data_IF_822724587758
#
_entry.id   IF_822724587758
#
_cell.length_a   1.000
_cell.length_b   1.000
_cell.length_c   1.000
_cell.angle_alpha   90.00
_cell.angle_beta   90.00
_cell.angle_gamma   90.00
#
_symmetry.space_group_name_H-M   'P 1'
#
loop_
_entity.id
_entity.type
_entity.pdbx_description
1 polymer ?
#
# COMPACT_ATOMS: atom_id res chain seq x y z
N UNK A 1 -42.86 48.13 18.92
CA UNK A 1 -41.69 47.63 18.53
C UNK A 1 -41.73 46.29 19.40
N UNK A 2 -41.34 45.02 18.66
CA UNK A 2 -41.65 43.53 18.46
C UNK A 2 -43.21 42.93 18.04
N UNK A 3 -43.35 42.70 17.15
CA UNK A 3 -44.60 41.60 16.28
C UNK A 3 -43.69 40.30 16.33
N UNK A 4 -44.64 39.29 17.23
CA UNK A 4 -44.50 38.25 16.90
C UNK A 4 -44.81 37.17 16.05
N UNK A 5 -43.83 36.51 15.10
CA UNK A 5 -44.63 35.63 14.17
C UNK A 5 -44.92 34.10 14.70
N UNK A 6 -46.06 33.82 13.68
CA UNK A 6 -46.89 32.43 14.05
C UNK A 6 -46.20 31.30 14.03
N UNK A 7 -46.34 30.18 14.57
CA UNK A 7 -46.01 28.94 14.30
C UNK A 7 -46.23 28.28 13.10
N UNK A 8 -45.09 27.68 12.06
CA UNK A 8 -45.72 26.96 11.14
C UNK A 8 -45.76 25.26 11.53
N UNK A 9 -46.72 25.30 10.74
CA UNK A 9 -47.33 23.39 10.78
C UNK A 9 -46.45 22.94 10.37
N UNK A 10 -45.88 21.40 10.47
CA UNK A 10 -45.58 20.47 10.04
C UNK A 10 -46.37 19.36 9.48
N UNK A 11 -46.64 19.92 7.81
CA UNK A 11 -46.77 18.89 7.25
C UNK A 11 -46.14 17.69 7.25
N UNK A 12 -46.92 16.64 7.06
CA UNK A 12 -45.58 15.51 6.71
C UNK A 12 -45.36 14.96 4.95
N UNK A 13 -43.96 14.59 5.42
CA UNK A 13 -43.32 14.11 4.14
C UNK A 13 -43.61 12.46 3.74
N UNK A 14 -43.98 12.99 2.83
CA UNK A 14 -44.18 11.44 2.23
C UNK A 14 -42.57 11.22 1.88
N UNK A 15 -42.06 10.01 2.14
CA UNK A 15 -40.55 9.92 1.29
C UNK A 15 -40.30 9.79 0.23
N UNK A 16 -40.30 10.31 -0.88
CA UNK A 16 -40.14 10.13 -2.29
C UNK A 16 -38.79 9.82 -2.60
N UNK A 17 -38.68 8.23 -3.71
CA UNK A 17 -37.34 7.65 -4.14
C UNK A 17 -36.13 8.20 -3.92
N UNK A 18 -35.00 7.90 -3.65
CA UNK A 18 -34.11 8.42 -4.54
C UNK A 18 -33.51 6.88 -4.80
N UNK A 19 -33.27 7.30 -6.48
CA UNK A 19 -32.68 6.82 -7.54
C UNK A 19 -31.28 6.34 -7.08
N UNK A 20 -30.21 5.68 -6.55
CA UNK A 20 -30.10 4.21 -7.08
C UNK A 20 -29.24 4.11 -8.10
N UNK A 21 -28.27 3.65 -8.98
CA UNK A 21 -27.86 2.71 -9.68
C UNK A 21 -29.08 2.53 -10.67
N UNK A 22 -29.51 3.61 -11.98
CA UNK A 22 -30.78 3.82 -11.93
C UNK A 22 -31.91 2.49 -11.99
N UNK A 23 -32.38 2.66 -10.89
CA UNK A 23 -33.71 1.42 -10.75
C UNK A 23 -33.33 -0.17 -9.97
N UNK A 24 -31.87 0.05 -9.44
CA UNK A 24 -31.06 -1.18 -8.73
C UNK A 24 -31.38 -1.41 -7.58
N UNK A 25 -32.26 -2.42 -6.68
CA UNK A 25 -32.31 -2.41 -5.34
C UNK A 25 -31.45 -2.93 -4.97
N UNK A 26 -30.65 -2.34 -3.74
CA UNK A 26 -29.87 -3.38 -2.73
C UNK A 26 -29.99 -3.88 -1.71
N UNK A 27 -29.35 -4.92 -1.71
CA UNK A 27 -29.76 -5.91 -0.55
C UNK A 27 -28.44 -6.22 0.32
N UNK A 28 -28.55 -6.39 1.53
CA UNK A 28 -27.52 -7.09 2.17
C UNK A 28 -27.99 -8.46 3.22
N UNK A 29 -26.99 -9.90 2.82
CA UNK A 29 -27.65 -11.02 3.51
C UNK A 29 -26.28 -11.17 4.60
N UNK A 30 -26.99 -11.46 5.74
CA UNK A 30 -25.57 -11.78 6.50
C UNK A 30 -26.15 -12.98 6.86
N UNK A 31 -25.26 -14.27 7.08
CA UNK A 31 -25.78 -15.63 7.20
C UNK A 31 -24.35 -16.28 8.37
N UNK A 32 -25.00 -17.41 9.00
CA UNK A 32 -24.04 -18.34 9.51
C UNK A 32 -24.33 -19.58 8.99
N UNK A 33 -23.05 -20.44 8.87
CA UNK A 33 -23.50 -22.41 8.60
C UNK A 33 -22.17 -22.68 9.37
N UNK A 34 -22.41 -24.49 9.06
CA UNK A 34 -21.33 -25.18 9.49
C UNK A 34 -20.77 -25.52 8.67
N UNK A 35 -19.00 -25.59 8.80
CA UNK A 35 -18.26 -26.11 8.25
C UNK A 35 -18.73 -27.42 7.84
N UNK A 36 -18.11 -28.48 6.60
CA UNK A 36 -18.55 -29.85 6.64
C UNK A 36 -17.68 -30.48 7.18
N UNK A 37 -16.43 -30.00 7.08
CA UNK A 37 -15.22 -30.51 7.68
C UNK A 37 -14.12 -29.66 8.08
N UNK A 38 -13.32 -29.55 8.61
CA UNK A 38 -12.10 -28.44 8.84
C UNK A 38 -11.59 -28.18 8.00
N UNK A 39 -11.18 -26.58 7.59
CA UNK A 39 -10.68 -26.40 6.08
C UNK A 39 -9.15 -25.92 6.82
N UNK A 40 -8.29 -26.69 5.60
CA UNK A 40 -7.34 -25.97 5.43
C UNK A 40 -7.19 -24.43 5.14
N UNK A 41 -5.54 -24.08 5.75
CA UNK A 41 -5.30 -22.64 5.02
C UNK A 41 -5.97 -22.60 3.88
N UNK A 42 -5.22 -23.85 2.56
CA UNK A 42 -5.10 -23.93 1.15
C UNK A 42 -6.26 -24.02 0.72
N UNK A 43 -7.37 -24.72 1.91
CA UNK A 43 -8.21 -24.77 0.90
C UNK A 43 -9.39 -23.25 0.87
N UNK A 44 -9.30 -23.00 2.47
CA UNK A 44 -9.84 -21.54 2.39
C UNK A 44 -9.54 -20.57 1.71
N UNK A 45 -7.97 -20.46 0.90
CA UNK A 45 -7.73 -19.35 -0.07
C UNK A 45 -8.21 -20.20 -1.42
N UNK A 46 -7.94 -21.05 -1.90
CA UNK A 46 -9.36 -21.46 -3.22
C UNK A 46 -10.65 -21.27 -2.85
N UNK A 47 -11.13 -21.36 -1.67
CA UNK A 47 -12.63 -20.71 -2.02
C UNK A 47 -12.72 -19.51 -1.70
N UNK A 48 -11.45 -19.03 -1.24
CA UNK A 48 -12.20 -17.27 -1.49
C UNK A 48 -11.59 -16.97 -2.84
N UNK A 49 -11.06 -17.46 -3.47
CA UNK A 49 -10.58 -16.47 -4.85
C UNK A 49 -11.94 -17.19 -5.88
N UNK A 50 -12.35 -18.73 -5.37
CA UNK A 50 -13.86 -18.50 -6.30
C UNK A 50 -14.41 -17.70 -6.18
N UNK A 51 -14.73 -17.77 -4.65
CA UNK A 51 -16.27 -16.27 -4.45
C UNK A 51 -15.71 -15.47 -4.99
N UNK A 52 -14.59 -14.86 -5.40
CA UNK A 52 -14.00 -13.59 -5.91
C UNK A 52 -14.28 -13.40 -7.12
N UNK A 53 -13.81 -14.09 -7.60
CA UNK A 53 -14.20 -14.06 -9.07
C UNK A 53 -15.72 -14.11 -9.64
N UNK A 54 -16.66 -14.93 -8.78
CA UNK A 54 -18.14 -15.28 -9.30
C UNK A 54 -18.66 -13.76 -8.61
N UNK A 55 -18.06 -13.23 -7.55
CA UNK A 55 -18.91 -12.05 -7.19
C UNK A 55 -18.48 -10.72 -7.71
N UNK A 56 -17.19 -10.77 -8.58
CA UNK A 56 -17.08 -9.36 -9.14
C UNK A 56 -17.59 -9.73 -10.73
N UNK A 57 -18.06 -10.86 -11.03
CA UNK A 57 -19.27 -11.18 -12.30
C UNK A 57 -20.87 -10.64 -12.07
N UNK A 58 -21.04 -10.60 -10.89
CA UNK A 58 -22.80 -10.37 -10.41
C UNK A 58 -22.29 -9.29 -9.20
N UNK A 59 -21.72 -8.14 -9.34
CA UNK A 59 -21.67 -7.10 -8.74
C UNK A 59 -21.75 -7.31 -7.34
N UNK A 60 -21.20 -8.42 -6.56
CA UNK A 60 -21.34 -8.57 -4.99
C UNK A 60 -20.25 -8.52 -4.42
N UNK A 61 -20.50 -8.05 -3.06
CA UNK A 61 -19.24 -7.73 -2.12
C UNK A 61 -19.37 -8.10 -1.08
N UNK A 62 -18.96 -8.27 -0.18
CA UNK A 62 -18.83 -9.16 1.45
C UNK A 62 -17.21 -9.15 2.02
N UNK A 63 -17.58 -9.72 3.11
CA UNK A 63 -16.75 -10.68 3.74
C UNK A 63 -16.83 -12.26 4.27
N UNK A 64 -15.65 -13.21 4.26
CA UNK A 64 -16.08 -14.21 5.02
C UNK A 64 -15.20 -14.45 6.27
N UNK A 65 -15.87 -14.54 7.11
CA UNK A 65 -15.46 -15.76 8.62
C UNK A 65 -15.20 -16.64 8.65
N UNK A 66 -14.22 -17.46 8.95
CA UNK A 66 -13.72 -18.64 9.24
C UNK A 66 -13.21 -18.94 10.54
N UNK A 67 -14.09 -19.45 11.75
CA UNK A 67 -13.55 -19.79 12.84
C UNK A 67 -13.11 -21.55 13.14
N UNK A 68 -13.07 -21.68 12.37
CA UNK A 68 -12.18 -23.26 12.41
C UNK A 68 -13.71 -24.31 12.25
N UNK A 69 -14.63 -24.02 12.64
CA UNK A 69 -16.25 -24.91 12.52
C UNK A 69 -17.16 -24.19 11.88
N UNK A 70 -17.51 -22.64 12.00
CA UNK A 70 -18.36 -22.20 11.25
C UNK A 70 -18.06 -21.43 10.00
N UNK A 71 -18.66 -20.91 9.61
CA UNK A 71 -18.48 -19.97 8.81
C UNK A 71 -19.89 -17.99 9.03
N UNK A 72 -19.24 -17.36 8.95
CA UNK A 72 -20.30 -16.18 8.77
C UNK A 72 -19.70 -15.06 7.75
N UNK A 73 -20.74 -15.59 6.79
CA UNK A 73 -20.60 -14.13 5.73
C UNK A 73 -21.87 -13.50 5.57
N UNK A 74 -20.82 -12.12 5.43
CA UNK A 74 -21.20 -10.68 4.70
C UNK A 74 -22.00 -10.81 2.97
N UNK A 75 -22.73 -10.38 2.67
CA UNK A 75 -22.91 -10.35 0.92
C UNK A 75 -23.95 -9.11 0.63
N UNK A 76 -23.52 -8.58 0.29
CA UNK A 76 -24.13 -6.82 -0.28
C UNK A 76 -23.73 -6.48 -1.98
N UNK A 77 -24.96 -6.09 -2.30
CA UNK A 77 -24.78 -6.10 -3.87
C UNK A 77 -26.27 -5.51 -4.31
N UNK A 78 -26.52 -5.77 -5.72
CA UNK A 78 -27.89 -5.95 -6.24
C UNK A 78 -29.14 -7.08 -5.81
N UNK A 79 -30.02 -6.83 -5.39
CA UNK A 79 -30.63 -7.70 -4.72
C UNK A 79 -31.07 -9.36 -5.35
N UNK A 80 -31.23 -8.91 -6.76
CA UNK A 80 -31.18 -10.23 -7.67
C UNK A 80 -29.70 -11.02 -7.55
N UNK A 81 -28.86 -10.30 -7.65
CA UNK A 81 -27.55 -10.55 -7.85
C UNK A 81 -27.17 -11.82 -6.34
N UNK A 82 -27.41 -11.05 -5.42
CA UNK A 82 -27.54 -11.39 -3.97
C UNK A 82 -28.33 -12.67 -3.98
N UNK A 83 -29.24 -12.86 -4.55
CA UNK A 83 -29.99 -13.89 -4.44
C UNK A 83 -29.47 -15.04 -5.22
N UNK A 84 -28.92 -14.66 -6.38
CA UNK A 84 -28.05 -15.53 -7.49
C UNK A 84 -26.87 -16.43 -6.73
N UNK A 85 -26.22 -15.37 -5.88
CA UNK A 85 -24.76 -16.00 -5.10
C UNK A 85 -25.75 -16.83 -3.94
N UNK A 86 -26.46 -16.05 -3.46
CA UNK A 86 -27.24 -17.18 -1.68
C UNK A 86 -27.61 -18.39 -2.75
N UNK A 87 -28.51 -18.72 -3.39
CA UNK A 87 -28.78 -20.31 -4.26
C UNK A 87 -27.27 -20.95 -4.65
N UNK A 88 -26.10 -20.25 -4.99
CA UNK A 88 -25.10 -21.01 -5.07
C UNK A 88 -24.85 -21.49 -3.78
N UNK A 89 -24.33 -20.57 -3.22
CA UNK A 89 -24.01 -21.04 -1.59
C UNK A 89 -24.85 -21.95 -0.79
N UNK A 90 -26.29 -21.99 -0.69
CA UNK A 90 -27.25 -22.47 -0.24
C UNK A 90 -27.24 -24.25 -0.85
N UNK A 91 -26.20 -24.49 -1.67
CA UNK A 91 -26.24 -25.63 -2.73
C UNK A 91 -24.87 -26.31 -2.58
N UNK A 92 -23.97 -25.21 -1.75
CA UNK A 92 -22.68 -25.61 -1.94
C UNK A 92 -22.54 -26.91 -0.68
N UNK A 93 -21.95 -28.19 -1.26
CA UNK A 93 -21.59 -29.09 -0.06
C UNK A 93 -20.24 -29.18 0.90
N UNK A 94 -19.64 -27.77 0.72
CA UNK A 94 -18.47 -27.80 2.06
C UNK A 94 -18.94 -26.96 3.20
N UNK A 95 -20.40 -26.99 3.51
CA UNK A 95 -21.24 -26.15 4.49
C UNK A 95 -22.35 -26.96 4.75
N UNK A 96 -23.01 -26.44 5.91
CA UNK A 96 -24.53 -27.07 6.11
C UNK A 96 -25.02 -26.43 6.99
N UNK A 97 -26.73 -26.14 7.37
CA UNK A 97 -27.31 -25.47 8.24
C UNK A 97 -27.29 -23.77 8.38
N UNK A 98 -27.49 -23.41 6.80
CA UNK A 98 -27.42 -21.82 6.90
C UNK A 98 -28.69 -21.28 7.63
N UNK A 99 -27.91 -20.82 8.36
CA UNK A 99 -28.93 -19.70 9.36
C UNK A 99 -28.97 -18.10 8.90
N UNK A 100 -29.75 -17.68 8.29
CA UNK A 100 -30.08 -15.97 7.60
C UNK A 100 -30.18 -15.33 9.23
N UNK A 101 -29.36 -14.36 9.42
CA UNK A 101 -29.06 -13.42 10.90
C UNK A 101 -29.23 -12.33 10.25
N UNK A 102 -29.27 -11.28 8.90
CA UNK A 102 -29.88 -10.42 8.76
C UNK A 102 -29.93 -10.36 6.67
N UNK A 103 -31.21 -9.93 6.74
CA UNK A 103 -31.61 -9.79 5.11
C UNK A 103 -32.47 -8.86 4.70
N UNK A 104 -31.88 -7.67 4.59
CA UNK A 104 -32.81 -6.55 4.18
C UNK A 104 -32.01 -5.68 3.22
N UNK A 105 -32.93 -4.44 2.70
CA UNK A 105 -32.97 -3.63 1.46
C UNK A 105 -31.55 -2.63 2.27
N UNK A 106 -30.82 -2.58 1.56
CA UNK A 106 -28.81 -1.69 1.43
C UNK A 106 -29.19 -0.63 0.93
N UNK A 107 -28.97 0.69 1.66
CA UNK A 107 -29.08 1.97 1.17
C UNK A 107 -27.21 2.44 0.84
N UNK A 108 -26.61 1.52 0.80
CA UNK A 108 -25.47 1.39 0.26
C UNK A 108 -24.26 0.04 0.88
N UNK A 109 -23.19 -0.01 0.11
CA UNK A 109 -22.05 -0.85 0.02
C UNK A 109 -21.16 -0.92 1.52
N UNK A 110 -21.12 -1.39 2.50
CA UNK A 110 -20.38 -1.41 3.67
C UNK A 110 -18.78 -1.83 3.27
N UNK A 111 -19.00 -2.87 2.31
CA UNK A 111 -17.59 -3.49 2.04
C UNK A 111 -17.37 -3.37 0.07
N UNK A 112 -17.86 -1.82 -0.33
CA UNK A 112 -17.95 -1.50 -1.67
C UNK A 112 -16.26 -2.34 -2.50
N UNK A 113 -15.36 -2.12 -1.73
CA UNK A 113 -13.93 -2.88 -2.54
C UNK A 113 -13.51 -4.47 -2.23
N UNK A 114 -14.42 -5.02 -1.67
CA UNK A 114 -14.02 -6.44 -1.63
C UNK A 114 -15.09 -7.24 -2.48
N UNK A 115 -14.67 -7.92 -3.37
CA UNK A 115 -15.27 -8.56 -4.29
C UNK A 115 -15.82 -10.23 -3.11
N UNK A 116 -14.64 -10.62 -1.93
CA UNK A 116 -14.67 -11.57 -0.87
C UNK A 116 -13.46 -11.64 0.01
N UNK A 117 -13.80 -10.96 1.09
CA UNK A 117 -12.51 -11.01 1.58
C UNK A 117 -12.15 -12.04 3.12
N UNK A 118 -11.18 -12.84 3.28
CA UNK A 118 -11.28 -13.73 3.92
C UNK A 118 -10.91 -12.89 5.71
N UNK A 119 -11.66 -13.66 6.66
CA UNK A 119 -11.45 -13.33 7.95
C UNK A 119 -11.62 -14.52 9.11
N UNK A 120 -10.03 -14.54 10.11
CA UNK A 120 -10.23 -15.36 10.66
C UNK A 120 -9.80 -15.38 11.81
N UNK A 121 -9.55 -15.75 13.22
CA UNK A 121 -9.20 -15.44 14.38
C UNK A 121 -7.83 -15.60 14.60
N UNK A 122 -7.28 -14.65 15.50
CA UNK A 122 -6.06 -14.41 15.68
C UNK A 122 -5.07 -15.69 16.38
N UNK A 123 -5.60 -16.91 16.05
CA UNK A 123 -4.41 -17.80 17.07
C UNK A 123 -4.92 -18.67 16.32
N UNK A 124 -3.80 -19.71 15.76
CA UNK A 124 -3.66 -20.75 15.16
C UNK A 124 -2.21 -21.59 14.63
N UNK A 125 -2.13 -22.56 14.65
CA UNK A 125 -0.55 -23.10 14.21
C UNK A 125 -0.45 -22.84 12.39
N UNK A 126 -0.90 -22.14 11.68
CA UNK A 126 -0.58 -22.10 10.69
C UNK A 126 -1.07 -20.87 9.51
N UNK A 127 0.14 -20.67 8.65
CA UNK A 127 0.56 -19.89 7.97
C UNK A 127 -1.10 -19.27 7.18
N UNK A 128 -1.14 -18.03 7.84
CA UNK A 128 -2.64 -17.62 7.37
C UNK A 128 -2.15 -16.77 5.40
N UNK A 129 -3.00 -17.00 4.99
CA UNK A 129 -3.44 -16.36 3.78
C UNK A 129 -2.90 -15.14 3.68
N UNK A 130 -2.24 -13.89 2.71
CA UNK A 130 -1.77 -13.15 2.97
C UNK A 130 -2.53 -11.95 3.23
N UNK A 131 -3.89 -12.44 2.57
CA UNK A 131 -4.85 -11.47 1.96
C UNK A 131 -6.32 -11.27 3.47
N UNK A 132 -5.99 -12.30 4.19
CA UNK A 132 -6.72 -12.72 5.59
C UNK A 132 -6.92 -11.61 6.60
N UNK A 133 -7.83 -11.20 6.80
CA UNK A 133 -8.19 -10.35 8.05
C UNK A 133 -8.13 -11.18 9.37
N UNK A 134 -7.59 -10.49 10.48
CA UNK A 134 -7.31 -10.83 11.74
C UNK A 134 -8.68 -10.56 12.69
N UNK A 135 -9.62 -11.41 12.81
CA UNK A 135 -10.41 -11.06 13.51
C UNK A 135 -10.30 -11.12 14.99
N UNK A 136 -10.31 -10.09 16.10
CA UNK A 136 -10.05 -9.90 17.45
C UNK A 136 -10.79 -11.19 18.03
N UNK A 137 -10.09 -12.51 18.97
CA UNK A 137 -11.25 -13.63 19.68
C UNK A 137 -12.28 -12.95 20.34
N UNK A 138 -12.02 -12.16 20.89
CA UNK A 138 -13.02 -11.76 21.71
C UNK A 138 -14.41 -11.37 20.70
N UNK A 139 -14.58 -10.85 19.70
CA UNK A 139 -15.39 -10.59 18.71
C UNK A 139 -15.92 -12.24 18.02
N UNK A 140 -14.64 -13.29 17.56
CA UNK A 140 -15.02 -14.64 17.14
C UNK A 140 -15.84 -15.15 18.66
N UNK A 141 -15.25 -14.77 19.93
CA UNK A 141 -16.05 -15.64 20.64
C UNK A 141 -17.54 -15.16 21.23
N UNK A 142 -17.45 -13.91 20.84
CA UNK A 142 -19.39 -13.21 21.03
C UNK A 142 -19.98 -13.59 19.77
N UNK A 143 -19.49 -13.83 18.46
CA UNK A 143 -19.92 -14.23 17.21
C UNK A 143 -20.54 -16.10 18.14
N UNK A 144 -19.81 -16.74 18.20
CA UNK A 144 -20.10 -17.89 18.92
C UNK A 144 -21.30 -18.18 19.64
N UNK A 145 -21.05 -17.21 20.84
CA UNK A 145 -22.27 -16.84 21.98
C UNK A 145 -23.38 -16.56 21.50
N UNK A 146 -23.42 -15.17 21.04
CA UNK A 146 -24.82 -14.51 19.90
C UNK A 146 -24.23 -13.92 19.08
N UNK A 147 -24.74 -14.97 18.03
CA UNK A 147 -24.60 -14.67 16.37
C UNK A 147 -25.33 -13.66 15.89
N UNK A 148 -26.89 -13.26 16.33
CA UNK A 148 -27.56 -12.00 16.17
C UNK A 148 -26.54 -10.53 16.45
N UNK A 149 -25.48 -10.76 16.62
CA UNK A 149 -24.76 -9.58 16.95
C UNK A 149 -23.74 -9.44 15.55
N UNK A 150 -23.94 -10.37 14.40
CA UNK A 150 -23.06 -10.48 13.24
C UNK A 150 -22.70 -9.32 12.65
N UNK A 151 -24.29 -8.93 12.14
CA UNK A 151 -23.98 -7.51 11.70
C UNK A 151 -23.20 -6.78 12.10
N UNK A 152 -23.26 -6.36 13.22
CA UNK A 152 -22.72 -4.89 13.80
C UNK A 152 -21.61 -5.66 14.02
N UNK A 153 -20.88 -6.76 14.33
CA UNK A 153 -19.93 -6.89 14.36
C UNK A 153 -18.78 -7.36 13.24
N UNK A 154 -19.56 -7.77 12.57
CA UNK A 154 -18.65 -7.82 10.91
C UNK A 154 -18.44 -7.20 10.47
N UNK A 155 -19.43 -5.81 10.21
CA UNK A 155 -19.24 -4.13 9.78
C UNK A 155 -18.18 -3.79 10.38
N UNK A 156 -17.96 -4.10 11.79
CA UNK A 156 -16.82 -3.43 12.28
C UNK A 156 -15.19 -3.73 11.30
N UNK A 157 -15.02 -4.71 11.23
CA UNK A 157 -13.70 -5.18 10.00
C UNK A 157 -13.99 -4.40 8.76
N UNK A 158 -15.03 -4.21 8.28
CA UNK A 158 -14.85 -3.18 7.28
C UNK A 158 -13.62 -1.97 7.05
N UNK A 159 -13.44 -1.48 6.11
CA UNK A 159 -13.04 -0.10 5.96
C UNK A 159 -13.61 1.05 6.81
N UNK A 160 -12.69 1.75 7.44
CA UNK A 160 -13.07 2.90 8.30
C UNK A 160 -14.05 4.38 7.14
N UNK A 161 -15.88 4.31 7.49
CA UNK A 161 -16.45 5.24 6.81
C UNK A 161 -15.82 6.37 7.32
N UNK A 162 -15.08 7.50 6.70
CA UNK A 162 -15.11 8.52 7.46
C UNK A 162 -17.02 9.04 7.26
N UNK A 163 -17.45 9.72 7.97
CA UNK A 163 -18.10 10.23 8.52
C UNK A 163 -18.46 11.61 7.20
N UNK A 164 -18.81 11.53 6.12
CA UNK A 164 -19.27 12.62 4.88
C UNK A 164 -20.39 12.14 4.77
N UNK A 165 -20.88 13.31 5.05
CA UNK A 165 -22.40 14.15 4.63
C UNK A 165 -22.50 13.80 3.07
N UNK A 166 -23.73 13.38 2.80
CA UNK A 166 -24.21 12.55 1.45
C UNK A 166 -24.33 13.91 0.44
N UNK A 167 -23.67 14.45 -0.37
CA UNK A 167 -24.02 15.35 -1.44
C UNK A 167 -24.35 14.31 -2.37
N UNK A 168 -25.61 14.33 -3.21
CA UNK A 168 -26.28 14.19 -3.77
C UNK A 168 -24.87 14.45 -5.33
N UNK A 169 -24.81 13.01 -6.22
CA UNK A 169 -23.57 13.00 -7.65
C UNK A 169 -24.26 12.65 -8.71
N UNK A 170 -24.45 13.49 -9.66
CA UNK A 170 -25.23 13.09 -11.11
C UNK A 170 -24.42 12.69 -11.54
N UNK A 171 -24.17 11.11 -13.12
CA UNK A 171 -24.20 11.03 -13.33
C UNK A 171 -23.13 11.39 -14.42
N UNK A 172 -22.70 12.54 -14.74
CA UNK A 172 -21.53 13.46 -15.10
C UNK A 172 -20.16 13.73 -14.53
N UNK A 173 -20.33 13.18 -13.14
CA UNK A 173 -19.39 13.57 -12.38
C UNK A 173 -18.21 12.60 -11.99
N UNK A 174 -18.14 11.75 -12.94
CA UNK A 174 -16.63 11.09 -12.79
C UNK A 174 -15.48 12.19 -13.11
N UNK A 175 -15.32 13.33 -13.27
CA UNK A 175 -14.50 14.20 -13.07
C UNK A 175 -14.44 14.90 -11.94
N UNK A 176 -15.41 15.19 -11.91
CA UNK A 176 -15.57 16.02 -10.36
C UNK A 176 -15.59 14.91 -9.34
N UNK A 177 -15.55 13.67 -9.17
CA UNK A 177 -14.79 12.66 -8.01
C UNK A 177 -13.69 12.88 -8.11
N UNK A 178 -12.79 12.79 -9.52
CA UNK A 178 -11.42 12.83 -9.16
C UNK A 178 -10.81 14.22 -8.81
N UNK A 179 -11.73 15.30 -9.60
CA UNK A 179 -11.29 16.74 -8.59
C UNK A 179 -11.43 16.78 -7.02
N UNK A 180 -12.58 16.19 -6.43
CA UNK A 180 -12.46 15.87 -5.13
C UNK A 180 -12.02 15.38 -4.20
N UNK A 181 -11.51 14.09 -4.98
CA UNK A 181 -10.33 13.13 -4.14
C UNK A 181 -9.21 13.87 -4.12
N UNK A 182 -9.01 14.59 -5.71
CA UNK A 182 -7.76 15.56 -5.16
C UNK A 182 -7.16 16.55 -5.16
N UNK A 183 -8.46 17.05 -5.00
CA UNK A 183 -8.44 18.62 -4.00
C UNK A 183 -8.68 18.49 -2.53
N UNK A 184 -9.73 17.53 -2.20
CA UNK A 184 -9.81 17.74 -0.33
C UNK A 184 -9.72 16.33 0.52
N UNK A 185 -9.35 14.73 -0.24
CA UNK A 185 -9.15 13.71 0.11
C UNK A 185 -7.42 13.41 0.62
N UNK A 186 -7.01 13.88 -0.43
CA UNK A 186 -5.40 13.37 -1.01
C UNK A 186 -4.99 14.64 0.12
N UNK A 187 -4.77 16.10 -0.37
CA UNK A 187 -4.63 16.76 0.86
C UNK A 187 -4.58 16.42 2.32
N UNK A 188 -6.37 16.51 2.53
CA UNK A 188 -6.83 15.80 3.76
C UNK A 188 -5.67 14.55 4.40
N UNK A 189 -5.60 13.64 4.36
CA UNK A 189 -4.76 12.30 4.04
C UNK A 189 -3.15 12.88 4.13
N UNK A 190 -2.73 13.53 3.42
CA UNK A 190 -1.10 14.11 3.32
C UNK A 190 -1.02 14.76 4.46
N UNK A 191 -2.09 15.95 4.85
CA UNK A 191 -1.83 16.72 6.13
C UNK A 191 -1.99 15.21 7.32
N UNK A 192 -2.68 15.20 7.34
CA UNK A 192 -2.67 13.85 8.13
C UNK A 192 -1.12 12.86 8.50
N UNK A 193 -0.74 12.86 7.22
CA UNK A 193 0.70 12.46 7.29
C UNK A 193 1.40 13.21 7.28
N UNK A 194 1.75 14.01 7.14
CA UNK A 194 2.84 15.41 7.38
C UNK A 194 2.78 15.53 9.01
N UNK A 195 1.60 15.62 9.66
CA UNK A 195 1.51 15.68 11.00
C UNK A 195 2.00 14.50 11.98
N UNK A 196 1.88 13.33 10.50
CA UNK A 196 2.44 12.22 11.29
C UNK A 196 4.28 12.00 11.16
N UNK A 197 4.93 12.85 10.38
CA UNK A 197 5.98 13.03 9.88
C UNK A 197 6.59 13.83 11.21
N UNK A 198 6.25 14.38 12.28
CA UNK A 198 6.90 15.11 12.99
C UNK A 198 7.30 14.17 13.77
N UNK A 199 8.59 14.10 13.39
CA UNK A 199 10.00 13.66 14.45
C UNK A 199 9.98 11.89 14.47
N UNK A 200 10.02 10.90 13.62
CA UNK A 200 10.35 9.83 13.74
C UNK A 200 12.09 9.56 13.48
N UNK A 201 12.60 10.39 14.90
CA UNK A 201 14.27 9.82 14.48
C UNK A 201 14.31 8.64 13.92
N UNK A 202 15.18 8.54 13.08
CA UNK A 202 15.35 7.45 12.54
C UNK A 202 16.40 6.62 13.79
N UNK A 203 16.37 5.07 14.63
CA UNK A 203 16.63 4.83 15.69
C UNK A 203 18.07 5.16 15.83
N UNK A 204 18.61 5.85 17.08
CA UNK A 204 20.14 5.66 17.03
C UNK A 204 21.13 4.16 16.82
N UNK A 205 21.77 4.05 16.35
CA UNK A 205 22.82 2.92 16.54
C UNK A 205 22.28 1.50 16.32
N UNK A 206 21.33 0.75 15.38
CA UNK A 206 21.28 -0.37 15.17
C UNK A 206 22.34 -1.18 15.58
N UNK A 207 22.25 -1.61 16.49
CA UNK A 207 23.75 -3.13 16.98
C UNK A 207 23.40 -3.72 15.93
N UNK A 208 22.84 -4.47 15.99
CA UNK A 208 21.95 -5.42 14.40
C UNK A 208 22.23 -5.75 13.23
N UNK A 209 22.50 -4.12 13.09
CA UNK A 209 22.98 -3.66 11.96
C UNK A 209 24.52 -3.30 11.87
N UNK A 210 25.10 -2.95 12.37
CA UNK A 210 26.35 -2.76 12.95
C UNK A 210 27.30 -4.30 12.78
N UNK A 211 26.24 -4.85 13.40
CA UNK A 211 26.83 -6.46 13.18
C UNK A 211 26.77 -6.75 12.15
N UNK A 212 25.78 -6.77 11.39
CA UNK A 212 25.32 -7.16 10.09
C UNK A 212 27.00 -6.85 9.19
N UNK A 213 27.09 -5.57 8.97
CA UNK A 213 27.57 -4.95 8.32
C UNK A 213 29.09 -5.26 8.42
N UNK A 214 29.48 -5.97 9.49
CA UNK A 214 31.29 -7.04 10.22
C UNK A 214 30.77 -8.08 9.35
N UNK A 215 29.97 -8.70 9.47
CA UNK A 215 29.52 -10.06 8.56
C UNK A 215 29.99 -9.83 7.17
N UNK A 216 29.40 -8.63 6.86
CA UNK A 216 29.02 -8.70 5.04
C UNK A 216 30.34 -8.70 4.75
N UNK A 217 31.41 -7.68 5.15
CA UNK A 217 33.13 -7.76 5.09
C UNK A 217 33.75 -8.80 5.51
N UNK A 218 33.26 -9.79 6.23
CA UNK A 218 34.15 -10.66 6.59
C UNK A 218 34.76 -11.54 5.39
N UNK A 219 35.30 -12.71 5.30
CA UNK A 219 35.96 -13.89 4.02
C UNK A 219 34.87 -14.91 3.72
N UNK A 220 34.63 -15.53 4.98
CA UNK A 220 33.09 -15.96 4.81
C UNK A 220 31.54 -15.52 5.72
N UNK A 221 30.80 -15.14 4.52
CA UNK A 221 29.50 -13.90 4.23
C UNK A 221 28.22 -15.03 4.66
N UNK A 222 28.39 -16.06 4.95
CA UNK A 222 27.65 -17.17 5.49
C UNK A 222 26.53 -17.00 6.96
N UNK A 223 27.31 -16.38 7.94
CA UNK A 223 26.87 -15.52 8.93
C UNK A 223 26.31 -14.24 8.47
N UNK A 224 26.34 -13.74 7.76
CA UNK A 224 25.56 -12.61 7.45
C UNK A 224 24.26 -12.71 7.05
N UNK A 225 24.16 -13.72 6.08
CA UNK A 225 22.59 -14.95 5.09
C UNK A 225 22.42 -15.43 6.42
N UNK A 226 22.88 -15.86 7.25
CA UNK A 226 21.80 -16.26 8.04
C UNK A 226 21.35 -15.38 9.14
N UNK A 227 22.10 -14.48 9.49
CA UNK A 227 21.69 -13.76 10.29
C UNK A 227 20.40 -12.98 9.68
N UNK A 228 20.48 -12.06 8.13
CA UNK A 228 19.48 -11.54 7.46
C UNK A 228 18.64 -12.66 7.53
N UNK A 229 18.41 -14.48 7.18
CA UNK A 229 17.15 -15.15 7.40
C UNK A 229 16.47 -15.18 8.64
N UNK A 230 17.78 -15.30 9.94
CA UNK A 230 17.02 -14.91 11.07
C UNK A 230 16.28 -13.91 11.62
N UNK A 231 16.61 -12.68 11.01
CA UNK A 231 15.79 -11.88 11.03
C UNK A 231 14.55 -11.84 10.34
N UNK A 232 14.65 -12.09 9.36
CA UNK A 232 13.61 -12.45 8.51
C UNK A 232 12.35 -13.24 8.47
N UNK A 233 12.80 -14.18 9.94
CA UNK A 233 12.04 -15.36 10.44
C UNK A 233 10.88 -14.47 11.41
N UNK A 234 11.43 -13.59 12.51
CA UNK A 234 11.26 -13.07 12.93
C UNK A 234 10.42 -11.72 12.75
N UNK A 235 10.33 -11.26 11.08
CA UNK A 235 9.58 -10.39 10.77
C UNK A 235 9.00 -10.76 10.11
N UNK A 236 6.95 -10.40 10.10
CA UNK A 236 5.92 -10.23 9.55
C UNK A 236 5.66 -10.03 8.44
N UNK A 237 6.30 -8.97 8.15
CA UNK A 237 6.68 -8.14 6.29
C UNK A 237 8.11 -8.11 5.84
N UNK A 238 7.98 -7.78 4.79
CA UNK A 238 9.48 -7.53 3.82
C UNK A 238 10.09 -5.92 4.09
N UNK A 239 9.27 -5.46 3.72
CA UNK A 239 9.06 -4.17 3.76
C UNK A 239 9.98 -3.51 5.25
N UNK A 240 9.61 -3.47 6.68
CA UNK A 240 10.46 -3.31 7.53
C UNK A 240 11.80 -3.48 7.86
N UNK A 241 11.69 -4.59 7.50
CA UNK A 241 13.61 -5.29 7.58
C UNK A 241 14.28 -4.52 6.37
N UNK A 242 13.91 -3.49 5.28
CA UNK A 242 14.32 -2.92 4.80
C UNK A 242 15.06 -1.24 5.15
N UNK A 243 14.20 -1.15 5.88
CA UNK A 243 14.48 0.27 6.75
C UNK A 243 15.19 0.01 8.47
N UNK A 244 14.70 -1.12 9.36
CA UNK A 244 15.45 -1.61 10.49
C UNK A 244 16.76 -2.15 10.22
N UNK A 245 16.96 -3.43 9.57
CA UNK A 245 18.40 -3.71 9.15
C UNK A 245 19.36 -3.39 7.70
N UNK A 246 18.21 -3.48 6.65
CA UNK A 246 19.22 -3.33 5.58
C UNK A 246 19.73 -1.93 5.05
N UNK A 247 19.12 -0.93 5.32
CA UNK A 247 20.03 0.68 5.25
C UNK A 247 20.53 0.55 6.27
N UNK A 248 20.25 0.51 7.43
CA UNK A 248 21.08 0.92 8.45
C UNK A 248 22.72 -0.45 8.39
N UNK A 249 22.55 -0.98 7.73
CA UNK A 249 23.75 -1.99 7.41
C UNK A 249 24.32 -1.50 6.48
N UNK A 250 23.61 -1.20 5.15
CA UNK A 250 24.59 -0.59 4.56
C UNK A 250 25.59 1.22 4.78
N UNK A 251 24.73 1.84 5.76
CA UNK A 251 25.34 3.04 6.35
C UNK A 251 26.17 2.47 7.07
N UNK A 252 26.12 1.79 8.22
CA UNK A 252 27.16 0.93 9.00
C UNK A 252 28.46 0.42 8.35
N UNK A 253 28.55 0.19 7.05
CA UNK A 253 29.52 -0.26 5.76
C UNK A 253 30.66 1.13 5.42
N UNK A 254 29.66 1.75 5.20
CA UNK A 254 30.24 3.31 5.11
C UNK A 254 30.82 3.57 6.52
N UNK A 255 30.45 3.77 7.51
CA UNK A 255 31.16 4.02 8.87
C UNK A 255 31.92 3.16 9.10
N UNK A 256 31.84 1.75 8.96
CA UNK A 256 33.87 0.61 8.92
C UNK A 256 34.89 1.67 8.40
N UNK A 257 34.64 1.78 6.61
CA UNK A 257 34.96 2.56 6.15
C UNK A 257 35.89 3.69 6.19
N UNK A 258 34.80 4.77 6.74
CA UNK A 258 35.00 5.87 7.45
C UNK A 258 35.79 5.69 8.78
N UNK A 259 35.94 4.87 9.17
CA UNK A 259 36.74 4.58 10.84
C UNK A 259 38.07 3.74 10.32
N UNK A 260 38.57 3.68 8.60
CA UNK A 260 39.80 3.33 8.31
C UNK A 260 39.67 1.24 8.67
N UNK A 261 38.47 0.92 9.28
CA UNK A 261 38.41 -0.57 9.78
C UNK A 261 38.63 -1.10 8.22
N UNK A 262 37.51 -1.11 6.99
CA UNK A 262 37.72 -1.44 5.78
C UNK A 262 38.29 -1.08 4.83
N UNK A 263 38.29 -1.70 3.68
CA UNK A 263 38.68 -0.98 2.24
C UNK A 263 37.18 -0.41 1.49
N UNK A 264 37.40 0.37 0.01
CA UNK A 264 36.15 0.68 -0.75
C UNK A 264 35.42 -0.48 -0.84
N UNK A 265 36.86 -1.48 -1.41
CA UNK A 265 36.26 -2.89 -2.35
C UNK A 265 35.66 -3.65 -0.83
N UNK A 266 35.77 -3.43 0.17
CA UNK A 266 35.04 -4.32 1.30
C UNK A 266 33.73 -3.70 0.71
N UNK A 267 33.29 -2.65 1.37
CA UNK A 267 32.07 -1.49 1.35
C UNK A 267 31.52 -1.95 0.09
N UNK A 268 31.98 -2.42 -1.17
CA UNK A 268 31.22 -2.34 -2.86
C UNK A 268 31.45 -4.33 -2.28
N UNK A 269 31.67 -4.74 -2.01
CA UNK A 269 31.47 -6.35 -1.93
C UNK A 269 30.46 -6.69 -0.46
N UNK A 270 30.15 -5.57 0.85
CA UNK A 270 29.37 -6.11 1.43
C UNK A 270 27.81 -5.63 0.87
N UNK A 271 28.06 -3.77 -0.06
CA UNK A 271 26.76 -4.23 -0.64
C UNK A 271 26.15 -4.83 -1.75
N UNK A 272 26.87 -5.38 -2.45
CA UNK A 272 26.75 -6.54 -3.06
C UNK A 272 25.92 -8.11 -2.73
N UNK A 273 26.95 -8.11 -1.24
CA UNK A 273 26.14 -9.60 -0.79
C UNK A 273 25.09 -8.84 -0.59
N UNK A 274 24.96 -7.60 0.41
CA UNK A 274 23.82 -7.30 0.85
C UNK A 274 22.41 -7.52 0.15
N UNK A 275 22.55 -6.95 -1.30
CA UNK A 275 21.71 -6.84 -2.01
C UNK A 275 21.02 -8.25 -2.79
N UNK A 276 22.52 -8.70 -2.69
CA UNK A 276 22.02 -10.36 -3.21
C UNK A 276 21.25 -10.87 -2.42
N UNK A 277 21.27 -11.21 -0.66
CA UNK A 277 20.84 -11.30 0.41
C UNK A 277 19.02 -10.84 0.08
N UNK A 278 18.42 -9.51 -0.04
CA UNK A 278 17.42 -8.57 -0.12
C UNK A 278 16.90 -9.42 -1.22
N UNK A 279 17.44 -9.59 -2.42
CA UNK A 279 16.98 -10.31 -3.82
C UNK A 279 16.38 -11.53 -3.22
N UNK A 280 16.99 -12.65 -2.83
CA UNK A 280 16.69 -13.57 -2.17
C UNK A 280 15.84 -13.58 -1.09
N UNK A 281 15.56 -12.99 -0.47
CA UNK A 281 14.19 -12.97 -0.29
C UNK A 281 13.05 -12.72 -0.27
N UNK A 282 12.96 -11.90 -1.65
CA UNK A 282 12.10 -11.49 -2.45
C UNK A 282 11.74 -12.23 -3.33
N UNK A 283 10.51 -13.42 -2.62
CA UNK A 283 9.57 -14.07 -3.41
C UNK A 283 8.63 -13.58 -4.07
N UNK A 284 8.95 -13.41 -5.39
CA UNK A 284 7.71 -12.37 -6.07
C UNK A 284 7.44 -13.53 -7.46
N UNK A 285 5.81 -14.18 -7.26
CA UNK A 285 5.71 -14.63 -8.53
C UNK A 285 5.26 -13.08 -9.26
N UNK A 286 5.46 -13.43 -10.71
CA UNK A 286 5.05 -12.41 -11.88
C UNK A 286 3.62 -12.67 -12.16
N UNK A 287 2.77 -11.70 -11.39
CA UNK A 287 1.35 -12.19 -11.22
C UNK A 287 1.11 -10.59 -12.18
N UNK A 288 0.21 -11.02 -12.85
CA UNK A 288 -0.49 -9.82 -13.58
C UNK A 288 -1.65 -9.47 -13.10
N UNK A 289 -1.65 -8.34 -12.73
CA UNK A 289 -2.82 -7.27 -12.24
C UNK A 289 -3.26 -6.77 -13.27
N UNK A 290 -4.51 -6.90 -13.57
CA UNK A 290 -5.64 -6.25 -14.82
C UNK A 290 -5.70 -4.77 -14.44
N UNK A 291 -4.85 -3.74 -14.71
CA UNK A 291 -5.70 -2.93 -14.47
C UNK A 291 -6.25 -1.72 -15.07
N UNK A 292 -7.32 -1.76 -14.16
CA UNK A 292 -8.57 -0.94 -14.25
C UNK A 292 -8.57 0.70 -14.33
N UNK A 293 -7.24 1.09 -13.75
CA UNK A 293 -7.08 2.65 -14.00
C UNK A 293 -4.88 3.21 -13.83
N UNK A 294 -4.69 4.16 -14.79
CA UNK A 294 -3.65 4.51 -15.32
C UNK A 294 -2.88 4.23 -13.86
N UNK A 295 -2.09 3.27 -13.57
CA UNK A 295 -1.21 2.86 -12.47
C UNK A 295 0.15 4.59 -12.67
N UNK A 296 0.45 5.16 -11.81
CA UNK A 296 1.88 6.43 -11.99
C UNK A 296 2.51 5.29 -12.08
N UNK A 297 3.60 6.06 -13.17
CA UNK A 297 4.97 5.31 -13.90
C UNK A 297 6.27 5.84 -13.20
N UNK A 298 7.14 5.13 -12.35
CA UNK A 298 8.17 5.76 -11.72
C UNK A 298 9.40 5.21 -12.69
N UNK A 299 10.11 6.24 -13.39
CA UNK A 299 11.87 5.48 -13.31
C UNK A 299 12.54 5.60 -12.20
N UNK A 300 12.99 4.43 -12.26
CA UNK A 300 14.11 4.23 -10.77
C UNK A 300 15.54 4.05 -11.35
N UNK A 301 16.53 5.04 -11.24
CA UNK A 301 17.66 4.76 -11.55
C UNK A 301 18.38 5.55 -10.42
N UNK A 302 19.89 4.79 -10.45
CA UNK A 302 20.83 5.64 -9.72
C UNK A 302 21.14 6.88 -10.43
N UNK A 303 21.67 8.12 -9.60
CA UNK A 303 22.54 8.67 -10.06
C UNK A 303 23.44 8.12 -11.22
N UNK A 304 23.74 8.99 -12.50
CA UNK A 304 24.74 8.37 -13.43
C UNK A 304 26.25 8.31 -13.18
N UNK A 305 26.80 6.99 -12.88
CA UNK A 305 27.87 6.49 -12.12
C UNK A 305 27.80 6.49 -10.91
N UNK A 306 26.96 6.24 -10.50
CA UNK A 306 26.85 5.33 -9.06
C UNK A 306 26.88 3.99 -9.10
N UNK A 307 27.58 3.45 -8.57
CA UNK A 307 28.00 1.86 -8.75
C UNK A 307 27.40 1.22 -7.66
N UNK A 308 26.79 2.13 -6.44
CA UNK A 308 25.83 0.97 -5.54
C UNK A 308 24.34 1.05 -6.08
N UNK A 309 23.87 0.33 -6.32
CA UNK A 309 22.32 -0.01 -6.57
C UNK A 309 21.25 -0.49 -5.70
N UNK A 310 22.03 -0.74 -4.30
CA UNK A 310 20.98 -1.03 -3.31
C UNK A 310 19.57 -0.18 -3.35
N UNK A 311 20.12 1.15 -3.40
CA UNK A 311 18.85 2.29 -2.91
C UNK A 311 17.66 1.98 -4.26
N UNK A 312 18.33 2.31 -5.31
CA UNK A 312 17.13 1.43 -6.54
C UNK A 312 16.25 0.43 -6.49
N UNK A 313 16.95 -0.61 -5.71
CA UNK A 313 16.76 -2.08 -5.72
C UNK A 313 15.65 -2.09 -4.48
N UNK A 314 15.81 -0.95 -3.62
CA UNK A 314 14.90 -0.99 -2.15
C UNK A 314 13.83 -0.46 -2.90
N UNK A 315 13.54 0.55 -3.47
CA UNK A 315 12.73 1.42 -4.23
C UNK A 315 11.87 0.41 -5.18
N UNK A 316 12.63 0.04 -5.59
CA UNK A 316 11.84 -0.71 -6.78
C UNK A 316 10.74 -1.88 -6.18
N UNK A 317 11.43 -2.46 -5.21
CA UNK A 317 10.35 -3.39 -4.34
C UNK A 317 9.30 -2.60 -3.43
N UNK A 318 9.59 -1.57 -2.85
CA UNK A 318 8.45 -0.56 -1.80
C UNK A 318 6.76 -0.24 -2.80
N UNK A 319 7.55 0.00 -4.14
CA UNK A 319 6.74 0.95 -5.04
C UNK A 319 6.11 -0.18 -6.17
N UNK A 320 6.76 -1.10 -6.11
CA UNK A 320 5.79 -2.43 -6.77
C UNK A 320 4.83 -3.06 -5.50
N UNK A 321 5.21 -3.13 -4.74
CA UNK A 321 4.14 -3.58 -3.53
C UNK A 321 3.58 -2.41 -3.20
N UNK A 322 3.25 -1.00 -3.23
CA UNK A 322 2.71 0.00 -3.08
C UNK A 322 1.18 0.13 -4.40
N UNK A 323 1.51 -0.80 -5.23
CA UNK A 323 0.70 -0.77 -6.73
C UNK A 323 1.16 0.15 -7.64
N UNK A 324 2.32 0.24 -7.71
CA UNK A 324 3.07 1.77 -9.13
C UNK A 324 3.84 0.91 -9.50
N UNK A 325 4.42 1.04 -10.86
CA UNK A 325 4.78 0.50 -12.42
C UNK A 325 6.15 1.02 -12.09
N UNK A 326 6.68 0.52 -12.02
CA UNK A 326 8.21 0.68 -11.43
C UNK A 326 9.07 0.59 -12.71
N UNK A 327 9.83 1.03 -13.30
CA UNK A 327 10.33 1.07 -14.11
C UNK A 327 12.40 1.20 -13.82
N UNK A 328 12.72 0.14 -13.79
CA UNK A 328 13.89 0.06 -12.88
C UNK A 328 14.95 0.56 -14.67
N UNK A 329 15.83 0.98 -14.25
CA UNK A 329 16.71 1.76 -15.20
C UNK A 329 18.16 1.81 -14.74
N UNK A 330 19.69 1.74 -15.52
CA UNK A 330 20.87 2.04 -14.84
C UNK A 330 21.01 2.70 -16.10
N UNK A 331 21.32 4.51 -15.69
CA UNK A 331 22.09 4.86 -17.08
C UNK A 331 23.44 5.06 -16.58
N UNK A 332 24.27 4.78 -17.47
CA UNK A 332 26.05 5.11 -17.63
C UNK A 332 26.09 6.63 -17.60
N UNK A 333 25.38 7.05 -18.14
CA UNK A 333 25.46 9.27 -18.75
C UNK A 333 24.05 9.58 -18.56
N UNK A 334 24.56 11.08 -17.93
CA UNK A 334 23.20 11.98 -18.16
C UNK A 334 22.48 11.44 -19.25
N UNK A 335 23.25 11.64 -20.43
CA UNK A 335 22.11 11.69 -21.79
C UNK A 335 21.28 10.33 -22.23
N UNK A 336 22.19 8.99 -20.93
CA UNK A 336 21.20 7.44 -21.78
C UNK A 336 20.02 7.81 -20.54
N UNK A 337 20.35 8.87 -19.65
CA UNK A 337 19.05 9.02 -18.72
C UNK A 337 18.34 9.78 -19.46
N UNK A 338 18.20 10.93 -19.96
CA UNK A 338 17.70 11.98 -21.03
C UNK A 338 16.81 11.18 -21.90
N UNK A 339 17.40 10.08 -22.92
CA UNK A 339 16.96 9.60 -23.54
C UNK A 339 16.34 8.28 -23.46
N UNK A 340 15.89 7.91 -21.80
CA UNK A 340 14.69 7.14 -21.27
C UNK A 340 13.73 7.67 -21.00
N UNK A 341 13.55 9.07 -20.29
CA UNK A 341 12.69 10.33 -19.74
C UNK A 341 11.86 10.88 -21.11
N UNK A 342 13.14 11.37 -22.32
CA UNK A 342 12.17 11.28 -23.70
C UNK A 342 11.29 10.12 -24.23
N UNK A 343 11.91 9.24 -24.09
CA UNK A 343 11.07 8.00 -24.64
C UNK A 343 9.60 7.45 -24.08
N UNK A 344 9.77 7.47 -22.58
CA UNK A 344 8.53 7.25 -22.36
C UNK A 344 7.84 8.52 -21.22
N UNK A 345 6.39 8.14 -21.04
CA UNK A 345 6.37 8.99 -19.81
C UNK A 345 5.88 8.38 -18.71
N UNK A 346 7.18 9.02 -17.86
CA UNK A 346 7.33 9.07 -16.04
C UNK A 346 5.96 10.20 -15.47
N UNK A 347 5.96 10.02 -14.33
CA UNK A 347 4.95 10.49 -13.43
C UNK A 347 6.11 11.02 -12.31
N UNK A 348 7.03 10.13 -11.95
CA UNK A 348 8.05 10.62 -11.17
C UNK A 348 9.15 9.88 -11.47
N UNK A 349 10.82 10.35 -11.31
CA UNK A 349 12.05 10.08 -11.50
C UNK A 349 12.17 10.19 -10.21
N UNK A 350 12.77 8.71 -9.68
CA UNK A 350 13.66 8.07 -8.43
C UNK A 350 15.01 8.40 -8.91
N UNK A 351 15.91 9.22 -8.08
CA UNK A 351 17.30 9.13 -8.34
C UNK A 351 17.86 8.75 -6.71
N UNK A 352 18.79 7.79 -7.04
CA UNK A 352 18.88 6.98 -5.84
C UNK A 352 21.00 7.49 -5.66
N UNK A 353 21.54 7.95 -4.33
CA UNK A 353 23.03 7.71 -4.51
C UNK A 353 23.05 6.49 -3.28
N UNK A 354 24.01 6.21 -3.30
CA UNK A 354 24.82 5.06 -2.12
C UNK A 354 24.19 5.39 -0.47
N UNK A 355 23.60 4.31 -0.46
CA UNK A 355 23.30 4.27 1.05
C UNK A 355 24.95 4.44 2.19
N UNK A 356 26.03 3.85 1.64
CA UNK A 356 26.94 3.60 2.59
C UNK A 356 27.93 5.05 2.25
N UNK A 357 27.86 6.03 1.59
CA UNK A 357 28.59 6.83 0.52
C UNK A 357 27.80 8.30 0.79
N UNK A 358 28.43 9.11 1.64
CA UNK A 358 27.85 10.78 2.13
C UNK A 358 27.27 11.51 0.59
N UNK A 359 28.55 11.47 -0.08
CA UNK A 359 28.42 11.93 -1.96
C UNK A 359 27.68 13.26 -1.78
N UNK A 360 28.25 14.26 -0.70
CA UNK A 360 27.55 15.14 -0.62
C UNK A 360 28.53 16.40 -1.55
N UNK A 361 29.65 15.77 -2.35
CA UNK A 361 30.68 16.87 -3.28
C UNK A 361 29.49 16.56 -4.66
N UNK A 362 28.64 15.33 -4.79
CA UNK A 362 27.99 15.03 -5.99
C UNK A 362 26.68 16.08 -6.06
N UNK A 363 26.32 17.00 -5.27
CA UNK A 363 24.87 17.83 -5.07
C UNK A 363 24.70 18.67 -6.68
N UNK A 364 26.05 19.50 -6.79
CA UNK A 364 25.79 20.11 -8.22
C UNK A 364 25.47 19.27 -9.47
N UNK A 365 26.07 17.56 -9.58
CA UNK A 365 26.27 16.97 -10.39
C UNK A 365 24.76 16.63 -10.75
N UNK A 366 24.14 16.15 -9.70
CA UNK A 366 22.89 15.56 -9.35
C UNK A 366 21.43 17.09 -9.58
N UNK A 367 21.90 17.88 -8.91
CA UNK A 367 21.28 19.37 -10.21
C UNK A 367 21.32 19.71 -11.30
N UNK A 368 22.28 19.67 -11.71
CA UNK A 368 22.55 19.40 -13.29
C UNK A 368 21.44 18.21 -14.14
N UNK A 369 21.48 16.89 -13.85
CA UNK A 369 21.01 15.55 -14.16
C UNK A 369 19.81 15.59 -14.23
N UNK A 370 19.13 16.17 -12.79
CA UNK A 370 17.42 16.55 -12.83
C UNK A 370 17.31 17.52 -13.73
N UNK A 371 18.14 18.44 -13.82
CA UNK A 371 17.52 19.51 -14.64
C UNK A 371 18.03 19.72 -16.45
N UNK A 372 18.89 18.36 -16.80
CA UNK A 372 18.37 17.57 -17.80
C UNK A 372 17.84 17.39 -17.88
N UNK A 373 17.14 15.78 -17.08
CA UNK A 373 16.27 14.60 -17.19
C UNK A 373 14.71 15.79 -17.00
N UNK A 374 14.11 16.95 -16.27
CA UNK A 374 13.03 17.94 -16.47
C UNK A 374 12.91 18.29 -18.30
N UNK A 375 13.88 18.85 -18.30
CA UNK A 375 14.39 19.05 -19.46
C UNK A 375 13.68 18.13 -21.23
N UNK A 376 14.27 16.98 -20.73
CA UNK A 376 14.17 15.99 -21.84
C UNK A 376 12.55 15.16 -21.95
N UNK A 377 12.54 15.07 -20.29
CA UNK A 377 11.44 14.68 -19.82
C UNK A 377 9.79 14.93 -20.73
N UNK A 378 8.81 13.40 -21.15
CA UNK A 378 7.70 13.97 -21.53
C UNK A 378 6.76 14.68 -20.51
N UNK A 379 7.24 14.67 -19.73
CA UNK A 379 6.14 15.42 -18.71
C UNK A 379 6.63 16.58 -18.03
N UNK A 380 6.26 17.59 -17.98
CA UNK A 380 6.82 18.63 -17.93
C UNK A 380 6.25 19.57 -16.28
N UNK A 381 5.27 18.14 -15.42
CA UNK A 381 5.37 18.44 -14.13
C UNK A 381 5.81 16.98 -13.73
N UNK A 382 7.03 16.12 -13.88
CA UNK A 382 7.69 15.39 -13.83
C UNK A 382 7.93 15.61 -12.34
N UNK A 383 7.66 14.62 -11.78
CA UNK A 383 8.52 14.79 -9.96
C UNK A 383 9.47 13.81 -9.60
N UNK A 384 10.90 14.43 -8.87
CA UNK A 384 12.13 14.16 -9.02
C UNK A 384 12.37 14.04 -7.47
N UNK A 385 12.28 12.66 -7.01
CA UNK A 385 12.59 12.27 -5.68
C UNK A 385 14.16 11.80 -5.82
N UNK A 386 14.87 12.16 -4.83
CA UNK A 386 16.10 12.04 -4.12
C UNK A 386 16.62 11.22 -3.10
N UNK A 387 17.31 9.59 -3.04
CA UNK A 387 17.53 9.33 -2.03
C UNK A 387 19.24 8.57 -2.18
N UNK A 388 19.56 8.44 -0.90
CA UNK A 388 20.65 7.81 -0.35
C UNK A 388 21.33 8.53 1.12
N UNK A 389 22.75 8.19 1.81
CA UNK A 389 23.05 8.52 2.60
C UNK A 389 23.22 10.10 2.88
N UNK A 390 23.85 10.91 1.50
CA UNK A 390 24.02 12.00 1.65
C UNK A 390 22.10 13.26 2.06
N UNK A 391 21.11 12.20 2.01
CA UNK A 391 19.78 12.82 2.22
C UNK A 391 18.78 12.39 3.50
N UNK A 392 19.92 11.03 3.80
CA UNK A 392 19.46 10.66 5.69
C UNK A 392 19.89 11.30 6.30
N UNK A 393 21.07 11.78 6.38
CA UNK A 393 21.95 11.89 7.02
C UNK A 393 22.71 14.28 6.87
N UNK A 394 22.48 14.40 5.92
CA UNK A 394 22.40 16.28 5.72
C UNK A 394 21.37 16.71 5.32
N UNK A 395 21.40 18.02 5.46
CA UNK A 395 20.41 18.93 4.74
C UNK A 395 20.47 19.34 3.27
N UNK A 396 21.02 18.27 2.34
CA UNK A 396 21.38 18.07 1.08
C UNK A 396 20.00 18.20 0.41
N UNK A 397 19.06 17.89 0.86
CA UNK A 397 17.65 18.05 0.28
C UNK A 397 17.50 19.19 -0.83
N UNK A 398 17.21 20.62 -0.22
CA UNK A 398 16.93 22.10 -0.56
C UNK A 398 18.18 22.14 -1.87
N UNK A 399 19.22 21.95 -1.72
CA UNK A 399 20.85 21.98 -2.48
C UNK A 399 20.18 20.77 -3.85
N UNK A 400 19.58 19.91 -4.04
CA UNK A 400 19.65 18.89 -5.22
C UNK A 400 18.69 19.25 -5.79
N UNK A 401 17.81 20.26 -5.71
CA UNK A 401 17.07 20.28 -6.98
C UNK A 401 15.82 19.56 -7.16
N UNK A 402 15.65 18.57 -6.01
CA UNK A 402 14.52 17.51 -6.34
C UNK A 402 13.24 18.14 -5.67
N UNK A 403 12.12 17.45 -6.21
CA UNK A 403 10.99 18.23 -5.63
C UNK A 403 10.79 17.22 -3.76
N UNK A 404 11.24 16.66 -3.56
CA UNK A 404 11.17 15.49 -2.40
C UNK A 404 12.56 14.64 -2.33
N UNK A 405 12.60 14.46 -0.75
CA UNK A 405 13.90 13.81 -0.76
C UNK A 405 13.24 12.05 0.20
N UNK A 406 13.67 11.28 0.16
CA UNK A 406 13.84 10.10 0.83
C UNK A 406 14.83 10.02 1.42
N UNK A 407 14.53 9.20 3.10
CA UNK A 407 15.15 9.54 4.08
C UNK A 407 15.01 7.58 4.24
N UNK A 408 14.64 7.17 3.46
CA UNK A 408 13.95 5.50 3.69
C UNK A 408 13.40 4.88 2.58
N UNK A 409 13.44 4.07 1.91
CA UNK A 409 12.72 2.74 1.05
C UNK A 409 11.62 2.77 1.70
N UNK A 410 11.02 3.01 2.67
CA UNK A 410 9.67 2.38 3.33
C UNK A 410 8.76 3.37 2.83
N UNK A 411 9.50 4.67 2.86
CA UNK A 411 8.50 5.88 2.59
C UNK A 411 8.11 6.65 1.17
N UNK A 412 9.11 5.89 0.09
CA UNK A 412 9.00 6.29 -1.21
C UNK A 412 7.61 6.44 -1.96
N UNK A 413 7.25 5.82 -1.66
CA UNK A 413 5.78 5.76 -2.40
C UNK A 413 4.89 7.19 -1.94
N UNK A 414 4.78 7.08 -0.44
CA UNK A 414 4.44 8.74 0.04
C UNK A 414 5.02 10.08 -0.20
N UNK A 415 6.38 9.80 -0.40
CA UNK A 415 6.89 10.81 -0.94
C UNK A 415 6.82 11.56 -2.19
N UNK A 416 6.60 10.36 -3.15
CA UNK A 416 6.28 10.82 -4.10
C UNK A 416 5.08 11.16 -4.95
N UNK A 417 3.54 10.90 -4.18
CA UNK A 417 2.75 11.47 -3.88
C UNK A 417 2.81 12.57 -3.71
N UNK A 418 3.28 13.18 -2.79
CA UNK A 418 3.46 14.62 -1.95
C UNK A 418 4.13 15.18 -2.71
N UNK A 419 5.21 14.64 -3.58
CA UNK A 419 6.03 15.78 -4.66
C UNK A 419 4.17 15.88 -5.41
N UNK A 420 3.85 15.17 -6.11
CA UNK A 420 3.07 14.65 -7.14
C UNK A 420 1.79 15.72 -6.94
N UNK A 421 1.60 16.18 -5.66
CA UNK A 421 0.28 16.94 -4.94
C UNK A 421 1.16 18.29 -5.12
N UNK A 422 1.80 18.38 -4.50
CA UNK A 422 2.34 19.86 -5.20
C UNK A 422 2.57 20.43 -6.32
N UNK A 423 2.89 19.58 -6.87
CA UNK A 423 2.97 20.06 -8.49
C UNK A 423 1.81 20.19 -8.90
N UNK A 424 0.89 19.76 -8.47
CA UNK A 424 -1.00 20.14 -9.29
C UNK A 424 -1.43 21.52 -8.41
N UNK A 425 -0.99 21.78 -7.31
CA UNK A 425 -1.11 22.82 -6.74
C UNK A 425 -0.57 23.82 -7.14
N UNK A 426 0.06 23.66 -7.34
CA UNK A 426 1.11 24.95 -8.39
C UNK A 426 0.62 25.00 -9.52
N UNK A 427 0.64 24.29 -10.22
CA UNK A 427 -0.25 24.64 -11.53
C UNK A 427 -1.66 25.04 -11.85
N UNK A 428 -2.25 24.59 -10.38
CA UNK A 428 -3.76 25.54 -9.86
C UNK A 428 -3.70 26.68 -9.77
N UNK A 429 -2.77 27.52 -9.21
CA UNK A 429 -2.56 28.99 -8.59
C UNK A 429 -1.85 29.37 -9.77
N UNK A 430 -1.00 28.60 -10.71
CA UNK A 430 -0.78 29.26 -11.85
C UNK A 430 -1.99 29.65 -13.05
N UNK A 431 -2.64 28.92 -13.21
CA UNK A 431 -4.73 29.19 -13.80
C UNK A 431 -5.29 29.82 -13.11
#
# INVERSE_FOLDING_TARGET
>A
MLQAWPPVLFGGVEPLRAETDAGIALATVVYRSRAAHPFSPLELHRLTLAAQERNRGESVTGLLLYDSEQFFQWLEGPAESVHRVMRSIRNDPRHGGIEILHDQPATGRRFGGWNMRLAMPGIGPFPWPPEAIKAPNEMVQRLRERPEDAPGLLARLGPAIPAFERLPVDLQSASILDDVIRATVIPALLEGLAAAQGTEQLPAANPEAAHLASLLIASDPDAAFSLIRRVRIGERLLLPLYATLVEPAARSLGDLWSEDACSEFDVTLGLCRLQTAVRQLSTVPAGSHAKRFRTPQVLIAPEPGETHHLGAALDSEVLWHAGWTPHCAYPASDGDLQDLVAATWFDALDLSLSAAFGREHWLPRITDTIARARRASRNPALVVVVGGRAFTEGDAGVRSGADVTSRTALHIDHSILQGLHAKRTERARAH
#
